data_IF_706493317518
#
_entry.id   IF_706493317518
#
_cell.length_a   1.000
_cell.length_b   1.000
_cell.length_c   1.000
_cell.angle_alpha   90.00
_cell.angle_beta   90.00
_cell.angle_gamma   90.00
#
_symmetry.space_group_name_H-M   'P 1'
#
loop_
_entity.id
_entity.type
_entity.pdbx_description
1 polymer ?
#
# COMPACT_ATOMS: atom_id res chain seq x y z
N UNK A 1 5.65 26.62 4.36
CA UNK A 1 4.68 27.33 3.60
C UNK A 1 4.11 28.50 4.22
N UNK A 2 3.83 29.32 3.11
CA UNK A 2 3.06 30.46 3.68
C UNK A 2 1.51 29.74 4.24
N UNK A 3 0.62 30.28 5.29
CA UNK A 3 -0.39 30.16 5.60
C UNK A 3 -1.45 30.35 4.35
N UNK A 4 -1.22 31.09 3.37
CA UNK A 4 -2.00 30.79 2.29
C UNK A 4 -1.99 30.33 1.55
N UNK A 5 -0.72 29.79 1.54
CA UNK A 5 -0.59 28.25 0.31
C UNK A 5 -0.66 26.82 1.27
N UNK A 6 -0.96 27.04 2.15
CA UNK A 6 -1.54 25.67 3.13
C UNK A 6 -3.24 25.59 3.09
N UNK A 7 -4.05 27.49 3.17
CA UNK A 7 -5.16 27.50 3.14
C UNK A 7 -5.76 26.78 1.21
N UNK A 8 -5.15 27.52 0.38
CA UNK A 8 -5.30 27.01 -0.77
C UNK A 8 -5.51 25.58 -1.50
N UNK A 9 -4.34 24.84 -0.99
CA UNK A 9 -4.07 23.37 -0.50
C UNK A 9 -5.13 22.67 -0.02
N UNK A 10 -5.45 23.09 1.05
CA UNK A 10 -6.67 22.99 1.71
C UNK A 10 -8.90 22.88 0.99
N UNK A 11 -8.55 23.88 0.19
CA UNK A 11 -9.93 23.89 -0.26
C UNK A 11 -9.64 22.76 -1.83
N UNK A 12 -8.56 22.81 -2.54
CA UNK A 12 -8.53 22.22 -3.49
C UNK A 12 -8.77 20.77 -3.13
N UNK A 13 -7.93 19.78 -2.24
CA UNK A 13 -8.43 18.68 -1.39
C UNK A 13 -10.00 18.25 -1.15
N UNK A 14 -10.30 19.52 -0.67
CA UNK A 14 -11.73 19.00 -0.65
C UNK A 14 -12.78 19.59 -1.53
N UNK A 15 -11.84 20.29 -2.54
CA UNK A 15 -13.27 19.94 -3.45
C UNK A 15 -13.31 19.11 -4.47
N UNK A 16 -12.46 17.91 -4.26
CA UNK A 16 -12.63 16.30 -4.55
C UNK A 16 -13.87 15.72 -4.07
N UNK A 17 -14.75 15.32 -4.98
CA UNK A 17 -15.88 14.45 -4.49
C UNK A 17 -15.36 13.26 -3.76
N UNK A 18 -15.75 12.92 -2.63
CA UNK A 18 -15.58 12.06 -1.55
C UNK A 18 -14.42 12.42 -1.21
N UNK A 19 -13.47 13.11 -0.76
CA UNK A 19 -12.29 13.47 0.00
C UNK A 19 -12.92 13.94 0.75
N UNK A 20 -14.01 14.65 1.19
CA UNK A 20 -14.92 15.06 2.84
C UNK A 20 -14.85 13.86 3.51
N UNK A 21 -15.37 12.53 3.13
CA UNK A 21 -15.46 11.46 3.85
C UNK A 21 -14.30 10.53 4.20
N UNK A 22 -12.78 10.71 3.68
CA UNK A 22 -11.96 10.07 3.27
C UNK A 22 -11.42 9.92 5.02
N UNK A 23 -11.09 8.63 5.65
CA UNK A 23 -10.36 9.17 6.93
C UNK A 23 -8.87 9.05 6.48
N UNK A 24 -8.17 10.14 6.86
CA UNK A 24 -6.67 10.60 6.35
C UNK A 24 -5.86 9.42 7.64
N UNK A 25 -6.43 9.10 8.55
CA UNK A 25 -5.32 7.61 9.42
C UNK A 25 -5.50 6.70 8.80
N UNK A 26 -6.51 6.27 7.84
CA UNK A 26 -6.58 4.94 7.39
C UNK A 26 -5.99 5.34 5.94
N UNK A 27 -5.64 5.99 5.73
CA UNK A 27 -5.10 6.57 4.08
C UNK A 27 -3.39 6.48 4.99
N UNK A 28 -3.09 7.33 5.74
CA UNK A 28 -1.67 7.17 6.56
C UNK A 28 -1.09 5.90 6.33
N UNK A 29 -2.04 5.14 7.22
CA UNK A 29 -2.07 3.82 7.77
C UNK A 29 -1.68 2.60 6.43
N UNK A 30 -2.29 3.06 5.81
CA UNK A 30 -1.81 2.02 4.24
C UNK A 30 -0.89 2.55 3.50
N UNK A 31 -0.18 3.99 3.71
CA UNK A 31 0.56 4.22 2.88
C UNK A 31 1.78 3.67 3.28
N UNK A 32 1.88 3.71 5.09
CA UNK A 32 2.86 3.35 6.15
C UNK A 32 3.32 1.95 5.58
N UNK A 33 1.74 0.83 5.74
CA UNK A 33 2.24 -0.17 5.60
C UNK A 33 2.59 -0.67 3.95
N UNK A 34 2.65 0.19 2.92
CA UNK A 34 3.22 -0.32 1.91
C UNK A 34 4.49 0.12 2.06
N UNK A 35 5.01 1.46 2.67
CA UNK A 35 6.38 1.85 2.57
C UNK A 35 7.27 0.81 3.07
N UNK A 36 6.51 -0.14 4.51
CA UNK A 36 7.52 -0.78 5.10
C UNK A 36 7.65 -2.41 4.06
N UNK A 37 6.14 -2.59 3.35
CA UNK A 37 6.43 -3.67 2.88
C UNK A 37 7.18 -3.76 1.46
N UNK A 38 7.87 -2.27 1.22
CA UNK A 38 8.11 -2.58 0.20
C UNK A 38 9.80 -2.60 0.00
N UNK A 39 10.04 -1.87 1.54
CA UNK A 39 11.63 -1.99 2.00
C UNK A 39 12.27 -3.66 2.35
N UNK A 40 10.55 -4.23 3.08
CA UNK A 40 10.67 -5.62 3.45
C UNK A 40 11.13 -6.49 2.16
N UNK A 41 10.58 -6.28 1.29
CA UNK A 41 10.29 -7.37 0.08
C UNK A 41 11.57 -6.90 -0.23
N UNK A 42 12.34 -5.53 -0.77
CA UNK A 42 13.22 -5.16 -1.83
C UNK A 42 14.63 -5.71 -0.81
N UNK A 43 14.39 -6.02 0.51
CA UNK A 43 15.64 -6.80 1.07
C UNK A 43 15.59 -8.40 1.28
N UNK A 44 14.28 -8.89 1.04
CA UNK A 44 13.56 -10.04 0.99
C UNK A 44 14.45 -10.80 -0.21
N UNK A 45 14.11 -10.50 -1.73
CA UNK A 45 14.62 -10.18 -2.70
C UNK A 45 15.98 -10.79 -3.31
N UNK A 46 16.80 -10.12 -2.54
CA UNK A 46 18.16 -10.45 -2.12
C UNK A 46 18.72 -11.67 -1.60
N UNK A 47 17.49 -12.29 -1.11
CA UNK A 47 18.26 -13.29 -0.58
C UNK A 47 18.30 -14.85 -1.49
N UNK A 48 17.56 -14.54 -2.58
CA UNK A 48 18.03 -15.51 -4.08
C UNK A 48 17.15 -16.66 -3.46
N UNK A 49 16.15 -16.94 -2.49
CA UNK A 49 15.33 -17.99 -2.43
C UNK A 49 13.83 -18.02 -3.56
N UNK A 50 13.48 -18.80 -3.80
CA UNK A 50 12.30 -19.41 -4.93
C UNK A 50 11.19 -18.01 -4.67
N UNK A 51 11.15 -17.44 -3.43
CA UNK A 51 10.48 -16.25 -3.18
C UNK A 51 10.53 -14.95 -3.81
N UNK A 52 12.17 -14.82 -4.19
CA UNK A 52 12.70 -13.72 -4.35
C UNK A 52 11.93 -12.74 -5.95
N UNK A 53 11.61 -13.35 -7.17
CA UNK A 53 10.55 -12.73 -8.00
C UNK A 53 9.05 -12.19 -7.19
N UNK A 54 8.41 -12.87 -6.15
CA UNK A 54 7.41 -12.80 -6.00
C UNK A 54 7.57 -11.41 -5.18
N UNK A 55 8.99 -11.59 -4.28
CA UNK A 55 9.07 -10.21 -2.86
C UNK A 55 9.09 -9.11 -4.78
N UNK A 56 10.19 -9.01 -5.25
CA UNK A 56 10.36 -8.02 -5.98
C UNK A 56 9.28 -7.61 -7.09
N UNK A 57 8.16 -8.08 -6.92
CA UNK A 57 7.07 -7.83 -7.92
C UNK A 57 6.53 -6.82 -7.04
N UNK A 58 6.14 -7.45 -6.00
CA UNK A 58 5.27 -6.92 -4.45
C UNK A 58 6.02 -5.92 -3.82
N UNK A 59 7.25 -5.49 -4.19
CA UNK A 59 8.24 -4.05 -3.71
C UNK A 59 7.37 -3.17 -4.65
N UNK A 60 7.46 -3.12 -5.90
CA UNK A 60 7.02 -2.21 -6.89
C UNK A 60 5.42 -2.08 -6.90
N UNK A 61 4.54 -3.27 -6.51
CA UNK A 61 3.39 -3.10 -6.44
C UNK A 61 2.98 -2.09 -4.99
N UNK A 62 3.56 -2.42 -4.45
CA UNK A 62 3.67 -1.61 -2.92
C UNK A 62 4.04 0.11 -3.00
N UNK A 63 5.15 0.08 -4.12
CA UNK A 63 5.55 1.92 -3.84
C UNK A 63 4.78 2.60 -4.33
N UNK A 64 4.21 1.40 -5.91
CA UNK A 64 2.80 2.44 -6.64
C UNK A 64 2.28 2.66 -5.90
N UNK A 65 1.46 1.77 -5.36
CA UNK A 65 0.43 1.86 -4.65
C UNK A 65 0.51 3.13 -3.71
N UNK A 66 1.45 3.03 -2.71
CA UNK A 66 1.99 4.22 -1.69
C UNK A 66 2.11 5.70 -2.32
N UNK A 67 2.54 5.82 -3.61
CA UNK A 67 2.45 7.06 -4.81
C UNK A 67 1.05 6.97 -5.30
N UNK A 68 0.60 6.21 -5.61
CA UNK A 68 -1.10 6.77 -6.11
C UNK A 68 -1.77 7.28 -4.40
N UNK A 69 -1.38 6.88 -3.56
CA UNK A 69 -1.91 7.28 -2.32
C UNK A 69 -1.45 8.77 -2.51
N UNK A 70 -0.39 9.31 -2.53
CA UNK A 70 -0.12 10.65 -2.47
C UNK A 70 -0.45 12.03 -3.85
N UNK A 71 -1.28 11.25 -4.58
CA UNK A 71 -1.59 12.17 -5.42
C UNK A 71 -3.04 11.47 -6.71
N UNK A 72 -3.91 11.16 -5.47
CA UNK A 72 -5.69 11.01 -6.08
C UNK A 72 -6.24 12.03 -6.93
N UNK A 73 -5.38 13.59 -6.96
CA UNK A 73 -6.19 14.01 -8.03
C UNK A 73 -6.44 13.65 -9.71
N UNK A 74 -5.40 13.10 -9.60
CA UNK A 74 -5.67 12.13 -11.15
C UNK A 74 -6.47 10.61 -11.30
N UNK A 75 -7.31 10.45 -10.28
CA UNK A 75 -7.63 9.49 -10.48
C UNK A 75 -9.26 8.65 -9.56
N UNK A 76 -9.69 8.32 -10.74
CA UNK A 76 -11.08 8.06 -10.38
C UNK A 76 -10.85 6.97 -9.22
N UNK A 77 -12.30 5.99 -8.28
CA UNK A 77 -12.47 5.61 -7.50
C UNK A 77 -12.42 4.12 -8.26
N UNK A 78 -13.03 3.69 -9.30
CA UNK A 78 -12.65 2.82 -9.93
C UNK A 78 -11.43 2.21 -10.08
N UNK A 79 -10.32 3.39 -10.58
CA UNK A 79 -8.81 3.20 -10.91
C UNK A 79 -8.20 2.62 -9.33
N UNK A 80 -8.94 3.64 -8.54
CA UNK A 80 -7.90 3.55 -7.29
C UNK A 80 -8.38 2.28 -6.58
N UNK A 81 -9.41 2.00 -6.27
CA UNK A 81 -10.07 0.07 -6.37
C UNK A 81 -8.63 -1.08 -6.70
N UNK A 82 -9.24 -0.17 -8.31
CA UNK A 82 -8.56 -1.88 -9.02
C UNK A 82 -7.33 -2.05 -8.35
N UNK A 83 -6.04 -0.63 -8.22
CA UNK A 83 -5.07 -0.90 -7.73
C UNK A 83 -4.80 -1.47 -6.40
N UNK A 84 -5.89 -1.13 -5.54
CA UNK A 84 -5.85 -1.70 -4.41
C UNK A 84 -5.58 -3.34 -4.28
N UNK A 85 -6.99 -3.90 -5.19
CA UNK A 85 -7.50 -4.75 -5.07
C UNK A 85 -5.99 -5.85 -6.00
N UNK A 86 -5.65 -4.98 -7.10
CA UNK A 86 -3.59 -5.90 -7.21
C UNK A 86 -2.44 -5.94 -6.19
N UNK A 87 -2.70 -4.49 -5.51
CA UNK A 87 -1.78 -4.71 -4.54
C UNK A 87 -2.12 -5.89 -3.33
N UNK A 88 -3.63 -5.97 -2.91
CA UNK A 88 -3.76 -7.18 -1.89
C UNK A 88 -3.85 -8.37 -2.74
N UNK A 89 -3.75 -8.43 -3.80
CA UNK A 89 -3.50 -9.43 -4.28
C UNK A 89 -2.00 -10.10 -4.53
N UNK A 90 -1.08 -9.27 -5.29
CA UNK A 90 0.52 -9.60 -4.86
C UNK A 90 0.97 -9.62 -3.39
N UNK A 91 0.20 -8.76 -2.13
CA UNK A 91 1.02 -8.93 -1.06
C UNK A 91 0.56 -10.65 -0.14
N UNK A 92 -0.20 -10.85 -1.11
CA UNK A 92 -0.74 -12.26 -0.40
C UNK A 92 -0.55 -13.38 -0.92
N UNK A 93 -0.13 -13.04 -2.41
CA UNK A 93 0.85 -14.18 -3.12
C UNK A 93 2.40 -13.99 -2.44
N UNK A 94 3.09 -12.77 -1.98
CA UNK A 94 4.62 -12.67 -1.57
C UNK A 94 4.33 -12.80 -0.20
N UNK A 95 3.45 -13.19 0.99
CA UNK A 95 3.73 -13.46 2.30
C UNK A 95 3.60 -15.22 2.29
N UNK A 96 2.30 -15.72 1.09
CA UNK A 96 2.31 -17.15 0.96
C UNK A 96 3.55 -17.58 0.21
N UNK A 97 4.13 -17.06 0.00
CA UNK A 97 5.59 -17.75 -0.88
C UNK A 97 7.07 -16.84 0.33
N UNK A 98 6.94 -16.69 0.95
CA UNK A 98 8.16 -15.86 2.39
C UNK A 98 7.71 -17.13 3.16
N UNK A 99 6.45 -17.15 3.50
CA UNK A 99 5.48 -18.30 4.88
C UNK A 99 6.12 -19.49 4.29
N UNK A 100 6.32 -20.30 3.39
CA UNK A 100 7.66 -21.27 3.49
C UNK A 100 8.99 -21.30 3.36
N UNK A 101 9.77 -20.10 3.73
CA UNK A 101 10.63 -19.99 4.52
C UNK A 101 11.07 -19.35 5.74
N UNK A 102 9.89 -19.21 6.13
CA UNK A 102 10.04 -18.37 7.67
C UNK A 102 10.08 -19.02 8.89
N UNK A 103 10.46 -19.98 8.70
CA UNK A 103 11.33 -21.22 9.74
C UNK A 103 12.80 -21.61 9.50
N UNK A 104 13.39 -20.86 8.75
CA UNK A 104 14.60 -21.31 8.76
C UNK A 104 15.25 -19.59 7.87
N UNK A 105 14.23 -18.58 7.80
CA UNK A 105 14.94 -17.39 7.16
C UNK A 105 13.93 -16.12 8.08
N UNK A 106 15.08 -15.29 9.56
CA UNK A 106 14.14 -14.16 9.28
C UNK A 106 13.89 -13.46 8.80
N UNK A 107 14.94 -12.98 7.65
CA UNK A 107 13.82 -11.79 6.39
C UNK A 107 13.10 -12.31 5.82
N UNK A 108 12.68 -13.68 5.29
CA UNK A 108 11.48 -14.07 5.24
C UNK A 108 10.13 -13.85 5.72
N UNK A 109 10.45 -14.42 7.37
CA UNK A 109 9.60 -13.75 8.43
C UNK A 109 9.05 -12.37 8.35
N UNK A 110 9.87 -11.44 8.43
CA UNK A 110 9.76 -10.55 8.20
C UNK A 110 9.24 -9.74 7.58
N UNK A 111 9.51 -10.50 6.03
CA UNK A 111 8.62 -9.92 4.64
C UNK A 111 7.10 -10.56 4.80
N UNK A 112 6.81 -11.77 4.82
CA UNK A 112 5.62 -12.58 5.62
C UNK A 112 5.05 -11.51 5.99
N UNK A 113 5.48 -11.04 7.52
CA UNK A 113 4.57 -10.25 8.52
C UNK A 113 3.72 -8.72 7.89
N UNK A 114 5.01 -8.30 7.07
CA UNK A 114 5.07 -7.06 6.50
C UNK A 114 3.82 -7.23 5.16
N UNK A 115 3.89 -8.14 4.58
CA UNK A 115 3.06 -8.21 3.67
C UNK A 115 1.97 -8.28 3.80
N UNK A 116 1.62 -9.75 5.05
CA UNK A 116 0.62 -9.46 5.59
C UNK A 116 -0.34 -7.79 6.11
N UNK A 117 0.59 -7.44 7.09
CA UNK A 117 0.26 -5.90 7.14
C UNK A 117 -0.58 -5.24 6.22
N UNK A 118 0.68 -4.90 5.20
CA UNK A 118 0.20 -4.15 3.75
C UNK A 118 -1.05 -4.71 3.45
N UNK A 119 -1.02 -5.74 3.24
CA UNK A 119 -2.76 -6.31 2.61
C UNK A 119 -4.02 -5.97 3.58
N UNK A 120 -3.54 -6.42 5.02
CA UNK A 120 -5.04 -5.64 6.19
C UNK A 120 -4.94 -4.64 5.82
N UNK A 121 -4.47 -2.78 5.68
CA UNK A 121 -4.02 -1.59 5.49
C UNK A 121 -4.68 -1.36 4.08
N UNK A 122 -4.24 -2.30 3.05
CA UNK A 122 -4.88 -2.03 1.58
C UNK A 122 -6.29 -2.35 1.79
N UNK A 123 -7.06 -3.29 2.42
CA UNK A 123 -7.98 -3.78 2.80
C UNK A 123 -9.42 -2.65 3.03
N UNK A 124 -8.59 -2.35 4.59
CA UNK A 124 -9.05 -1.28 5.08
C UNK A 124 -9.17 -0.24 4.78
N UNK A 125 -8.33 0.71 3.67
CA UNK A 125 -8.59 1.60 2.50
C UNK A 125 -9.42 1.21 1.58
N UNK A 126 -9.46 0.38 1.24
CA UNK A 126 -10.55 -0.31 0.01
C UNK A 126 -11.77 -0.21 0.94
N UNK A 127 -11.95 -0.43 1.72
CA UNK A 127 -13.40 -0.50 2.26
C UNK A 127 -13.86 1.03 3.08
N UNK A 128 -13.13 1.39 3.27
CA UNK A 128 -13.44 2.68 3.56
C UNK A 128 -13.68 3.60 2.40
N UNK A 129 -13.49 3.56 1.39
CA UNK A 129 -13.76 4.23 0.06
C UNK A 129 -14.68 3.54 -0.36
N UNK A 130 -15.09 2.25 -0.16
CA UNK A 130 -16.65 1.65 -0.70
C UNK A 130 -17.76 2.40 0.36
N UNK A 131 -17.51 3.02 1.58
CA UNK A 131 -18.24 3.32 2.47
C UNK A 131 -18.74 4.96 1.98
N UNK A 132 -17.50 5.59 1.14
CA UNK A 132 -17.36 6.70 0.81
C UNK A 132 -18.67 7.37 -0.56
N UNK A 133 -18.29 5.79 -1.38
CA UNK A 133 -19.66 5.91 -2.60
C UNK A 133 -20.83 5.95 -2.24
#
# INVERSE_FOLDING_TARGET
MDSMMMGAMSHDMKSMSGMETMDMAVMQACMDACSACEQACTVCSTQLMDCAPACMNCADMCNTMMRSMMRMQGMTPAVMMSMLDACIAMCQLCMDACMEHADHSEVCKMCAQSCKACMDACMDMKNMMMKAA
#
